data_IF_345278602043
#
_entry.id   IF_345278602043
#
_cell.length_a   1.000
_cell.length_b   1.000
_cell.length_c   1.000
_cell.angle_alpha   90.00
_cell.angle_beta   90.00
_cell.angle_gamma   90.00
#
_symmetry.space_group_name_H-M   'P 1'
#
loop_
_entity.id
_entity.type
_entity.pdbx_description
1 polymer ?
#
# COMPACT_ATOMS: atom_id res chain seq x y z
N UNK A 1 -7.75 -22.43 5.03
CA UNK A 1 -7.28 -22.63 2.98
C UNK A 1 -6.94 -21.72 2.72
N UNK A 2 -5.92 -20.46 3.25
CA UNK A 2 -5.74 -19.18 2.79
C UNK A 2 -3.81 -18.97 2.85
N UNK A 3 -3.22 -20.07 3.23
CA UNK A 3 -1.39 -19.88 4.24
C UNK A 3 -0.52 -19.55 2.51
N UNK A 4 -1.36 -20.58 1.37
CA UNK A 4 -0.45 -20.53 0.40
C UNK A 4 -0.54 -18.90 -0.55
N UNK A 5 -1.63 -18.57 -0.40
CA UNK A 5 -1.87 -17.20 -0.95
C UNK A 5 -1.03 -16.25 -0.33
N UNK A 6 -0.89 -16.00 0.97
CA UNK A 6 -0.44 -14.92 1.56
C UNK A 6 1.33 -15.03 1.46
N UNK A 7 1.50 -16.05 1.61
CA UNK A 7 3.52 -16.17 1.45
C UNK A 7 3.22 -16.09 0.06
N UNK A 8 2.92 -16.48 -1.11
CA UNK A 8 2.86 -15.58 -2.37
C UNK A 8 3.13 -13.99 -2.62
N UNK A 9 1.78 -13.77 -2.10
CA UNK A 9 1.65 -12.13 -2.27
C UNK A 9 2.48 -11.43 -1.16
N UNK A 10 3.32 -12.26 0.20
CA UNK A 10 4.06 -11.50 0.90
C UNK A 10 5.69 -11.46 -0.15
N UNK A 11 5.95 -12.81 -0.41
CA UNK A 11 6.96 -12.47 -1.61
C UNK A 11 7.03 -11.67 -2.70
N UNK A 12 5.77 -11.55 -3.52
CA UNK A 12 5.76 -10.76 -4.87
C UNK A 12 5.63 -9.15 -4.08
N UNK A 13 4.93 -8.74 -3.19
CA UNK A 13 5.54 -7.24 -2.39
C UNK A 13 6.60 -6.99 -2.08
N UNK A 14 7.55 -8.20 -1.90
CA UNK A 14 8.74 -7.31 -1.16
C UNK A 14 10.16 -8.04 -2.17
N UNK A 15 9.20 -8.47 -3.40
CA UNK A 15 10.45 -8.40 -4.79
C UNK A 15 10.45 -7.49 -5.98
N UNK A 16 8.99 -6.82 -5.70
CA UNK A 16 8.43 -5.14 -6.32
C UNK A 16 9.54 -4.64 -5.88
N UNK A 17 9.25 -3.89 -4.42
CA UNK A 17 9.62 -2.91 -3.50
C UNK A 17 11.32 -3.35 -3.96
N UNK A 18 11.90 -4.08 -3.91
CA UNK A 18 13.68 -4.10 -4.10
C UNK A 18 13.69 -4.01 -5.70
N UNK A 19 12.87 -3.38 -6.75
CA UNK A 19 13.09 -3.49 -7.95
C UNK A 19 13.22 -4.52 -8.85
N UNK A 20 13.23 -5.49 -8.50
CA UNK A 20 13.60 -6.85 -9.09
C UNK A 20 11.84 -7.03 -9.75
N UNK A 21 11.54 -6.12 -10.37
CA UNK A 21 9.89 -6.69 -11.54
C UNK A 21 10.85 -7.41 -12.38
N UNK A 22 11.38 -8.85 -11.55
CA UNK A 22 12.24 -10.23 -12.80
C UNK A 22 10.91 -10.07 -13.68
N UNK A 23 11.16 -10.75 -14.83
CA UNK A 23 10.39 -11.82 -15.97
C UNK A 23 9.06 -12.49 -14.45
N UNK A 24 10.08 -13.24 -14.04
CA UNK A 24 9.10 -14.43 -12.56
C UNK A 24 8.14 -13.28 -12.38
N UNK A 25 7.99 -12.53 -11.69
CA UNK A 25 7.13 -11.34 -10.68
C UNK A 25 6.39 -11.69 -11.84
N UNK A 26 6.08 -10.55 -12.91
CA UNK A 26 4.99 -10.68 -13.96
C UNK A 26 4.67 -11.64 -14.63
N UNK A 27 5.33 -12.77 -14.91
CA UNK A 27 4.71 -14.15 -14.70
C UNK A 27 3.67 -14.81 -14.01
N UNK A 28 3.80 -14.64 -12.31
CA UNK A 28 2.92 -14.89 -11.35
C UNK A 28 1.78 -14.29 -11.08
N UNK A 29 1.45 -12.57 -11.93
CA UNK A 29 0.06 -11.97 -11.69
C UNK A 29 -0.76 -12.67 -12.81
N UNK A 30 -0.20 -12.99 -13.97
CA UNK A 30 -1.90 -13.72 -14.84
C UNK A 30 -2.24 -14.77 -13.93
N UNK A 31 -1.48 -15.49 -12.79
CA UNK A 31 -1.92 -16.80 -12.31
C UNK A 31 -2.62 -16.37 -10.92
N UNK A 32 -2.67 -14.68 -10.46
CA UNK A 32 -3.62 -14.56 -9.34
C UNK A 32 -4.38 -13.92 -9.87
N UNK A 33 -5.62 -14.36 -9.19
CA UNK A 33 -7.09 -13.48 -9.13
C UNK A 33 -7.09 -12.37 -8.78
N UNK A 34 -6.92 -12.27 -7.28
CA UNK A 34 -6.69 -10.92 -6.14
C UNK A 34 -4.91 -11.11 -6.19
N UNK A 35 -4.92 -9.48 -5.74
CA UNK A 35 -3.63 -9.29 -5.09
C UNK A 35 -3.68 -8.15 -4.23
N UNK A 36 -2.91 -8.05 -2.98
CA UNK A 36 -2.84 -6.86 -1.97
C UNK A 36 -1.54 -6.17 -2.07
N UNK A 37 -1.60 -5.09 -1.99
CA UNK A 37 0.47 -4.25 -2.52
C UNK A 37 0.05 -3.27 -1.27
N UNK A 38 1.34 -3.06 -0.55
CA UNK A 38 1.93 -1.86 0.18
C UNK A 38 2.07 -1.11 -0.28
N UNK A 39 1.20 0.08 -0.46
CA UNK A 39 1.96 1.45 -0.66
C UNK A 39 2.17 1.97 0.15
N UNK A 40 3.82 2.25 0.68
CA UNK A 40 4.09 2.58 2.13
C UNK A 40 4.02 4.13 2.28
N UNK A 41 4.53 4.74 1.03
CA UNK A 41 4.30 6.53 0.89
C UNK A 41 4.72 6.67 -0.88
N UNK A 42 4.23 7.75 -1.00
CA UNK A 42 4.14 8.92 -1.93
C UNK A 42 6.27 9.34 -1.64
N UNK A 43 6.95 8.49 -1.55
CA UNK A 43 8.37 9.01 -1.45
C UNK A 43 9.17 8.21 -1.94
N UNK A 44 10.17 8.76 -2.61
CA UNK A 44 11.29 7.28 -3.26
C UNK A 44 12.36 7.80 -2.14
N UNK A 45 12.41 8.92 -1.28
CA UNK A 45 13.03 8.60 0.13
C UNK A 45 12.90 7.63 1.05
N UNK A 46 11.55 7.73 1.52
CA UNK A 46 11.04 6.69 2.16
C UNK A 46 11.71 5.38 2.15
N UNK A 47 11.32 4.23 0.45
CA UNK A 47 11.46 3.79 -0.22
C UNK A 47 13.08 3.45 0.54
N UNK A 48 14.37 4.09 -0.28
CA UNK A 48 15.45 4.46 0.00
C UNK A 48 15.90 4.15 1.16
N UNK A 49 15.15 4.95 1.89
CA UNK A 49 15.57 4.77 3.87
C UNK A 49 15.26 3.64 5.07
N UNK A 50 13.77 3.56 4.83
CA UNK A 50 12.72 2.69 5.41
C UNK A 50 12.56 1.19 4.92
N UNK A 51 12.63 0.70 3.71
CA UNK A 51 12.56 -0.19 3.04
C UNK A 51 14.00 -0.87 1.86
N UNK A 52 14.64 -0.04 1.55
CA UNK A 52 16.03 -0.31 0.76
C UNK A 52 15.19 -0.72 -0.55
N UNK A 53 14.42 -0.38 -0.78
CA UNK A 53 13.89 -0.15 -2.08
C UNK A 53 13.36 1.36 -3.00
N UNK A 54 13.25 1.02 -4.13
CA UNK A 54 12.35 1.89 -4.87
C UNK A 54 10.94 2.16 -4.69
N UNK A 55 10.24 3.13 -4.89
CA UNK A 55 8.70 3.63 -5.37
C UNK A 55 8.18 2.98 -6.43
N UNK A 56 9.12 3.64 -7.94
CA UNK A 56 8.81 3.31 -9.33
C UNK A 56 7.72 1.77 -9.21
N UNK A 57 8.56 1.09 -9.25
CA UNK A 57 8.38 -0.30 -9.67
C UNK A 57 7.12 -0.98 -8.82
N UNK A 58 6.58 -0.27 -7.28
CA UNK A 58 5.73 -0.61 -6.76
C UNK A 58 4.50 -0.29 -7.18
N UNK A 59 4.54 0.95 -7.98
CA UNK A 59 3.29 1.95 -8.27
C UNK A 59 2.93 1.70 -9.66
N UNK A 60 3.74 1.26 -10.46
CA UNK A 60 4.11 0.33 -11.70
C UNK A 60 3.34 -1.09 -11.84
N UNK A 61 3.16 -1.91 -10.61
CA UNK A 61 2.58 -3.07 -10.82
C UNK A 61 1.10 -2.95 -9.96
N UNK A 62 0.54 -1.64 -9.13
CA UNK A 62 -0.13 -1.28 -9.66
C UNK A 62 -1.10 -1.03 -10.17
N UNK A 63 -0.50 -0.35 -11.27
CA UNK A 63 -1.28 -0.32 -12.51
C UNK A 63 -1.52 -1.31 -13.77
N UNK A 64 -0.39 -1.95 -13.55
CA UNK A 64 -0.61 -2.60 -14.72
C UNK A 64 -1.40 -4.35 -13.86
N UNK A 65 -1.44 -4.36 -12.91
CA UNK A 65 -2.23 -5.06 -11.93
C UNK A 65 -3.78 -4.81 -12.41
N UNK A 66 -4.23 -3.79 -12.15
CA UNK A 66 -5.65 -2.89 -12.32
C UNK A 66 -5.70 -2.95 -13.64
N UNK A 67 -5.06 -1.97 -14.73
CA UNK A 67 -5.26 -1.64 -15.82
C UNK A 67 -5.05 -2.67 -16.97
N UNK A 68 -4.07 -3.63 -16.49
CA UNK A 68 -3.69 -4.23 -18.11
C UNK A 68 -4.23 -6.16 -17.52
N UNK A 69 -4.20 -6.54 -16.61
CA UNK A 69 -4.76 -7.62 -15.77
C UNK A 69 -6.49 -7.72 -15.56
N UNK A 70 -7.11 -6.55 -15.23
CA UNK A 70 -7.98 -6.20 -14.43
C UNK A 70 -8.34 -7.20 -13.42
N UNK A 71 -7.69 -7.43 -12.61
CA UNK A 71 -6.82 -8.08 -11.47
C UNK A 71 -8.07 -7.72 -10.04
N UNK A 72 -8.50 -8.29 -9.27
CA UNK A 72 -8.77 -7.41 -8.12
C UNK A 72 -7.76 -6.89 -7.28
N UNK A 73 -6.94 -5.42 -7.07
CA UNK A 73 -6.47 -5.12 -6.48
C UNK A 73 -6.75 -4.53 -5.10
N UNK A 74 -6.00 -4.51 -3.92
CA UNK A 74 -6.45 -4.14 -2.75
C UNK A 74 -5.23 -3.19 -2.27
N UNK A 75 -4.88 -2.24 -1.72
CA UNK A 75 -3.72 -1.16 -1.14
C UNK A 75 -3.86 -1.12 0.40
N UNK A 76 -2.47 -1.61 0.50
CA UNK A 76 -2.55 -1.43 2.22
C UNK A 76 -1.61 -0.45 2.52
N UNK A 77 -1.76 0.50 3.04
CA UNK A 77 -1.25 1.61 3.26
C UNK A 77 -1.06 1.66 4.96
N UNK A 78 0.10 1.15 5.63
CA UNK A 78 0.41 1.17 7.43
C UNK A 78 1.28 2.72 7.49
N UNK A 79 0.41 3.50 8.27
CA UNK A 79 0.16 4.74 8.81
C UNK A 79 1.34 4.63 10.08
N UNK A 80 2.53 4.89 10.09
CA UNK A 80 3.50 5.23 10.92
C UNK A 80 3.96 6.94 11.57
N UNK A 81 3.22 6.88 12.67
CA UNK A 81 3.45 8.76 13.34
C UNK A 81 4.66 8.88 12.72
N UNK A 82 5.34 10.43 12.05
CA UNK A 82 6.21 10.91 12.09
C UNK A 82 7.27 10.21 10.49
N UNK A 83 6.55 9.80 9.95
CA UNK A 83 7.15 9.01 8.80
C UNK A 83 6.67 9.29 7.42
N UNK A 84 5.39 8.61 7.19
CA UNK A 84 4.23 8.89 6.14
C UNK A 84 3.23 9.46 6.80
N UNK A 85 2.72 9.86 7.65
CA UNK A 85 1.14 10.57 8.24
C UNK A 85 1.00 12.06 8.14
N UNK A 86 1.79 12.76 7.54
CA UNK A 86 1.88 14.03 7.24
C UNK A 86 0.64 14.62 6.20
N UNK A 87 -0.27 15.35 6.16
CA UNK A 87 -1.26 15.85 5.84
C UNK A 87 -1.07 15.72 3.96
N UNK A 88 0.41 16.18 3.73
CA UNK A 88 0.74 15.74 2.51
C UNK A 88 1.14 14.70 2.15
N UNK A 89 1.47 14.04 2.65
CA UNK A 89 1.98 12.38 2.18
C UNK A 89 0.70 11.55 1.93
N UNK A 90 -0.53 12.22 2.86
CA UNK A 90 -1.71 11.19 2.81
C UNK A 90 -2.44 11.74 1.71
N UNK A 91 -2.68 13.34 1.19
CA UNK A 91 -3.19 13.64 -0.20
C UNK A 91 -2.09 13.28 -0.99
N UNK A 92 -1.28 13.18 -1.55
CA UNK A 92 -0.39 12.57 -2.59
C UNK A 92 -0.78 11.25 -2.63
N UNK A 93 -0.77 10.26 -1.72
CA UNK A 93 -1.21 9.14 -1.62
C UNK A 93 -2.57 8.95 -2.36
N UNK A 94 -3.82 9.54 -1.96
CA UNK A 94 -5.02 9.68 -2.05
C UNK A 94 -5.28 10.44 -3.79
N UNK A 95 -4.06 11.11 -3.89
CA UNK A 95 -4.64 11.76 -5.15
C UNK A 95 -3.66 10.87 -6.54
N UNK A 96 -2.83 10.46 -6.03
CA UNK A 96 -2.20 9.25 -7.39
C UNK A 96 -3.14 8.04 -6.93
N UNK A 97 -3.82 7.58 -6.13
CA UNK A 97 -4.83 6.54 -6.13
C UNK A 97 -5.83 7.00 -7.17
N UNK A 98 -6.56 8.20 -6.44
CA UNK A 98 -7.74 8.56 -7.56
C UNK A 98 -7.42 8.56 -9.10
N UNK A 99 -5.98 9.27 -9.39
CA UNK A 99 -5.71 9.41 -10.76
C UNK A 99 -5.50 8.00 -11.38
N UNK A 100 -4.70 7.23 -11.18
CA UNK A 100 -4.38 5.96 -11.45
C UNK A 100 -5.21 4.52 -11.36
N UNK A 101 -5.81 4.61 -10.40
CA UNK A 101 -6.62 3.76 -9.73
C UNK A 101 -8.08 3.67 -9.70
N UNK A 102 -8.66 4.85 -9.67
CA UNK A 102 -9.95 5.52 -8.91
C UNK A 102 -10.81 5.57 -8.25
N UNK A 103 -12.00 6.13 -7.57
CA UNK A 103 -12.12 6.35 -6.59
C UNK A 103 -13.05 4.75 -6.22
N UNK A 104 -13.59 3.68 -6.80
CA UNK A 104 -13.46 2.54 -6.33
C UNK A 104 -12.08 1.68 -5.75
N UNK A 105 -11.50 2.38 -5.91
CA UNK A 105 -10.12 1.49 -5.41
C UNK A 105 -10.36 1.03 -3.84
N UNK A 106 -10.08 0.13 -3.74
CA UNK A 106 -9.89 -0.67 -2.28
C UNK A 106 -9.16 0.05 -1.60
N UNK A 107 -8.70 0.78 -0.40
CA UNK A 107 -7.65 0.96 0.11
C UNK A 107 -7.92 0.91 1.86
N UNK A 108 -7.07 0.23 2.17
CA UNK A 108 -6.59 0.18 3.89
C UNK A 108 -5.84 0.50 4.41
N UNK A 109 -6.22 1.53 5.70
CA UNK A 109 -5.33 2.43 6.18
C UNK A 109 -5.42 1.50 7.46
N UNK A 110 -3.95 1.05 7.81
CA UNK A 110 -3.42 0.37 9.40
C UNK A 110 -2.76 1.22 10.46
N UNK A 111 -3.39 1.29 11.45
CA UNK A 111 -2.68 1.51 12.30
C UNK A 111 -1.53 0.71 12.96
N UNK A 112 0.17 1.55 12.68
CA UNK A 112 1.13 1.07 13.63
C UNK A 112 1.19 0.65 14.38
N UNK A 113 2.16 -0.54 15.17
CA UNK A 113 1.88 -1.11 16.46
C UNK A 113 3.51 -1.14 16.70
N UNK A 114 3.95 -0.84 17.42
CA UNK A 114 5.65 -0.68 17.90
C UNK A 114 5.73 -2.52 18.49
N UNK A 115 6.15 -2.87 17.65
CA UNK A 115 6.86 -4.14 18.05
C UNK A 115 7.66 -4.84 17.14
N UNK A 116 8.41 -5.96 17.83
CA UNK A 116 9.30 -6.94 17.12
C UNK A 116 10.71 -5.60 17.05
N UNK A 117 11.68 -5.41 15.73
CA UNK A 117 12.58 -4.61 15.76
C UNK A 117 12.84 -3.03 15.27
N UNK A 118 11.43 -2.96 15.70
CA UNK A 118 11.05 -1.26 15.47
C UNK A 118 10.34 -0.40 16.53
N UNK A 119 10.68 0.68 16.79
CA UNK A 119 10.34 1.10 17.59
C UNK A 119 10.53 2.78 17.81
N UNK A 120 11.11 3.16 16.85
CA UNK A 120 11.19 4.74 16.85
C UNK A 120 10.14 5.61 16.73
N UNK A 121 8.85 5.25 16.49
CA UNK A 121 7.96 5.62 16.33
C UNK A 121 6.98 5.26 17.09
N UNK A 122 5.73 5.86 17.94
CA UNK A 122 4.62 5.86 18.64
C UNK A 122 3.84 4.60 18.03
N UNK A 123 2.89 3.98 18.63
CA UNK A 123 1.85 3.39 18.22
C UNK A 123 0.94 4.19 17.33
N UNK A 124 0.36 4.52 16.42
CA UNK A 124 -0.74 5.25 15.88
C UNK A 124 -1.78 5.27 16.24
N UNK A 125 -1.99 6.27 16.50
CA UNK A 125 -3.72 6.44 17.10
C UNK A 125 -4.08 6.47 16.48
N UNK A 126 -5.17 5.69 17.25
CA UNK A 126 -7.05 5.23 16.38
C UNK A 126 -7.54 6.61 15.49
N UNK A 127 -7.40 7.58 16.37
CA UNK A 127 -8.20 9.20 15.54
C UNK A 127 -7.34 9.14 14.29
N UNK A 128 -6.11 8.88 13.82
CA UNK A 128 -5.24 9.56 12.98
C UNK A 128 -5.84 8.82 11.78
N UNK A 129 -5.85 7.79 11.75
CA UNK A 129 -6.63 6.50 10.74
C UNK A 129 -8.26 7.11 10.37
N UNK A 130 -8.94 7.61 11.80
CA UNK A 130 -10.13 7.77 11.37
C UNK A 130 -10.39 8.84 10.87
N UNK A 131 -9.42 10.10 11.17
CA UNK A 131 -9.29 11.16 10.08
C UNK A 131 -8.96 11.02 8.82
N UNK A 132 -7.66 9.84 8.27
CA UNK A 132 -7.23 9.67 7.17
C UNK A 132 -8.73 8.81 6.29
N UNK A 133 -9.43 8.35 7.10
CA UNK A 133 -10.50 7.50 6.35
C UNK A 133 -11.88 8.36 6.32
N UNK A 134 -11.81 9.50 6.62
CA UNK A 134 -12.74 10.69 6.62
C UNK A 134 -12.53 11.28 5.58
N UNK A 135 -10.93 12.07 5.23
CA UNK A 135 -10.42 12.53 4.61
C UNK A 135 -11.02 12.15 2.77
N UNK A 136 -10.52 10.21 2.90
CA UNK A 136 -10.79 9.39 1.46
C UNK A 136 -12.00 9.57 1.57
N UNK A 137 -12.87 9.37 2.57
CA UNK A 137 -14.45 9.44 2.60
C UNK A 137 -15.33 10.65 2.10
N UNK A 138 -14.51 12.36 2.25
CA UNK A 138 -15.12 13.29 1.59
C UNK A 138 -14.17 13.31 0.15
N UNK A 139 -13.78 12.62 -0.24
CA UNK A 139 -12.88 12.87 -1.79
C UNK A 139 -14.00 11.89 -2.68
N UNK A 140 -14.74 11.20 -1.70
CA UNK A 140 -15.58 10.59 -2.80
C UNK A 140 -15.31 8.95 -2.89
N UNK A 141 -13.80 8.83 -2.33
CA UNK A 141 -13.29 7.00 -2.05
C UNK A 141 -15.00 6.28 -1.44
N UNK A 142 -14.98 5.06 -2.58
CA UNK A 142 -16.20 4.12 -1.88
C UNK A 142 -16.10 3.13 -1.05
N UNK A 143 -14.38 2.29 -0.81
CA UNK A 143 -14.04 1.68 -0.11
C UNK A 143 -12.65 1.87 0.36
N UNK A 144 -12.75 2.22 1.58
CA UNK A 144 -11.60 2.39 2.83
C UNK A 144 -12.14 1.54 3.98
N UNK A 145 -11.13 1.15 4.54
CA UNK A 145 -11.07 0.22 5.43
C UNK A 145 -10.03 0.93 6.67
N UNK A 146 -10.17 1.02 8.14
CA UNK A 146 -9.38 1.20 9.23
C UNK A 146 -8.81 0.25 9.60
N UNK A 147 -7.77 -0.33 9.48
CA UNK A 147 -7.04 -1.40 10.29
C UNK A 147 -6.24 -1.24 11.40
N UNK A 148 -5.83 -2.14 12.61
CA UNK A 148 -5.55 -2.02 13.99
C UNK A 148 -5.53 -0.72 14.65
N UNK A 149 -6.71 -0.66 14.63
CA UNK A 149 -7.55 0.58 15.31
C UNK A 149 -8.09 -0.13 17.07
#
# INVERSE_FOLDING_TARGET
LFPSLELQTGEISRRIERGKNTTRVTELYPLTDAANIDVKAISEEFYRTMCNANLQPVLESCIYLKRELGKHLEITNLVIPGKNDSPEQIKALLDWVEQELGLDQVIHFSAYFPAYKYHESPRTPAQLIRKICAEAFFRGFSRIYAGNI
#
